data_IF_869679917848
#
_entry.id   IF_869679917848
#
_cell.length_a   1.000
_cell.length_b   1.000
_cell.length_c   1.000
_cell.angle_alpha   90.00
_cell.angle_beta   90.00
_cell.angle_gamma   90.00
#
_symmetry.space_group_name_H-M   'P 1'
#
loop_
_entity.id
_entity.type
_entity.pdbx_description
1 polymer ?
#
# COMPACT_ATOMS: atom_id res chain seq x y z
N UNK A 1 -30.91 -8.30 8.84
CA UNK A 1 -29.61 -8.03 9.61
C UNK A 1 -30.10 -6.19 10.11
N UNK A 2 -30.14 -6.01 11.16
CA UNK A 2 -29.93 -4.52 11.19
C UNK A 2 -28.86 -3.79 10.85
N UNK A 3 -28.47 -2.31 10.24
CA UNK A 3 -27.56 -1.71 9.65
C UNK A 3 -26.53 -2.10 11.32
N UNK A 4 -24.93 -2.30 10.42
CA UNK A 4 -23.96 -2.21 11.29
C UNK A 4 -23.73 -0.67 11.84
N UNK A 5 -23.57 -0.22 13.32
CA UNK A 5 -23.24 0.81 13.91
C UNK A 5 -21.68 1.15 12.88
N UNK A 6 -21.59 2.56 13.51
CA UNK A 6 -20.11 2.56 12.35
C UNK A 6 -19.02 2.51 13.90
N UNK A 7 -19.28 2.24 15.48
CA UNK A 7 -18.50 1.08 16.00
C UNK A 7 -18.29 -0.28 15.97
N UNK A 8 -19.36 -1.01 15.14
CA UNK A 8 -19.09 -2.34 14.65
C UNK A 8 -18.34 -2.11 13.52
N UNK A 9 -18.69 -1.12 12.64
CA UNK A 9 -17.60 -1.36 11.40
C UNK A 9 -16.46 -0.77 11.88
N UNK A 10 -15.93 0.18 12.96
CA UNK A 10 -14.86 0.05 13.13
C UNK A 10 -13.82 -1.08 13.90
N UNK A 11 -14.54 -1.21 14.85
CA UNK A 11 -13.67 -2.80 15.52
C UNK A 11 -14.08 -3.76 14.07
N UNK A 12 -14.67 -4.18 13.29
CA UNK A 12 -14.45 -5.06 12.41
C UNK A 12 -13.11 -4.44 11.30
N UNK A 13 -13.00 -3.13 11.00
CA UNK A 13 -12.55 -2.59 9.90
C UNK A 13 -10.43 -2.88 10.87
N UNK A 14 -10.71 -2.74 12.46
CA UNK A 14 -9.11 -2.69 13.44
C UNK A 14 -8.94 -4.13 13.10
N UNK A 15 -9.85 -5.47 13.18
CA UNK A 15 -9.79 -6.92 13.43
C UNK A 15 -9.04 -6.92 12.10
N UNK A 16 -9.49 -6.98 11.04
CA UNK A 16 -8.86 -7.09 9.32
C UNK A 16 -8.04 -6.73 9.46
N UNK A 17 -7.76 -5.58 9.31
CA UNK A 17 -6.01 -4.84 9.58
C UNK A 17 -5.13 -4.88 10.13
N UNK A 18 -5.25 -6.11 11.08
CA UNK A 18 -4.55 -6.39 12.13
C UNK A 18 -3.96 -5.27 12.92
N UNK A 19 -5.18 -4.35 13.48
CA UNK A 19 -4.62 -3.27 14.36
C UNK A 19 -5.27 -3.49 16.09
N UNK A 20 -6.50 -4.14 15.97
CA UNK A 20 -7.03 -4.48 17.24
C UNK A 20 -5.77 -5.54 17.84
N UNK A 21 -4.97 -6.25 17.34
CA UNK A 21 -4.50 -6.99 18.09
C UNK A 21 -3.12 -7.50 16.29
N UNK A 22 -2.28 -7.67 16.93
CA UNK A 22 -1.02 -7.86 15.70
C UNK A 22 -0.77 -9.30 15.85
N UNK A 23 -0.62 -9.11 13.81
CA UNK A 23 -0.44 -10.72 14.01
C UNK A 23 1.15 -11.34 14.14
N UNK A 24 1.61 -12.67 14.41
CA UNK A 24 3.10 -12.94 14.46
C UNK A 24 3.79 -12.61 13.21
N UNK A 25 5.16 -12.57 13.49
CA UNK A 25 5.97 -12.11 12.34
C UNK A 25 5.95 -13.72 11.36
N UNK A 26 5.28 -14.45 11.70
CA UNK A 26 5.31 -15.64 11.02
C UNK A 26 4.15 -15.39 9.71
N UNK A 27 3.22 -14.74 10.59
CA UNK A 27 2.29 -14.32 9.18
C UNK A 27 2.42 -13.18 8.64
N UNK A 28 3.72 -12.63 8.44
CA UNK A 28 3.61 -11.00 7.79
C UNK A 28 3.05 -11.86 6.17
N UNK A 29 3.26 -12.71 5.61
CA UNK A 29 2.74 -12.39 3.85
C UNK A 29 0.88 -12.19 4.21
N UNK A 30 0.50 -13.20 5.41
CA UNK A 30 -0.66 -13.33 5.11
C UNK A 30 -1.58 -11.57 5.90
N UNK A 31 -0.93 -11.11 6.42
CA UNK A 31 -1.23 -9.13 7.12
C UNK A 31 -1.25 -8.68 5.62
N UNK A 32 0.12 -8.41 4.96
CA UNK A 32 -0.13 -7.74 3.57
C UNK A 32 -1.37 -8.41 2.30
N UNK A 33 -1.50 -9.20 2.74
CA UNK A 33 -2.89 -10.04 2.07
C UNK A 33 -4.07 -9.63 2.28
N UNK A 34 -4.54 -9.68 3.76
CA UNK A 34 -5.54 -9.38 4.00
C UNK A 34 -5.77 -7.81 4.35
N UNK A 35 -4.71 -7.08 3.79
CA UNK A 35 -4.69 -5.19 4.11
C UNK A 35 -5.15 -4.87 2.64
N UNK A 36 -5.19 -5.88 1.62
CA UNK A 36 -4.88 -5.72 0.44
C UNK A 36 -3.73 -4.96 -0.21
N UNK A 37 -2.57 -5.35 0.19
CA UNK A 37 -1.20 -4.35 0.14
C UNK A 37 -1.06 -3.53 0.69
N UNK A 38 -0.07 -3.07 0.78
CA UNK A 38 0.93 -2.44 1.13
C UNK A 38 1.60 -0.83 0.14
N UNK A 39 1.27 0.00 0.86
CA UNK A 39 1.66 1.70 0.07
C UNK A 39 3.01 1.38 0.11
N UNK A 40 3.96 1.34 -0.99
CA UNK A 40 5.25 1.32 -0.93
C UNK A 40 5.69 2.55 -2.31
N UNK A 41 5.22 3.61 -2.12
CA UNK A 41 6.08 4.95 -3.14
C UNK A 41 6.94 5.48 -1.18
N UNK A 42 6.65 5.41 -0.37
CA UNK A 42 7.88 5.48 0.89
C UNK A 42 8.24 4.42 1.25
N UNK A 43 9.13 3.74 1.21
CA UNK A 43 9.93 2.42 1.79
C UNK A 43 9.66 2.64 3.53
N UNK A 44 10.16 3.66 3.73
CA UNK A 44 10.18 3.64 5.63
C UNK A 44 9.05 3.89 5.76
N UNK A 45 7.80 4.12 4.91
CA UNK A 45 6.39 4.38 5.75
C UNK A 45 5.32 2.37 5.39
N UNK A 46 6.24 2.26 4.14
CA UNK A 46 5.54 1.21 4.24
C UNK A 46 6.08 -0.21 5.10
N UNK A 47 7.30 0.33 5.64
CA UNK A 47 8.56 -0.71 6.49
C UNK A 47 7.34 -0.08 8.03
N UNK A 48 6.89 0.63 8.05
CA UNK A 48 5.98 0.99 9.68
C UNK A 48 4.54 0.53 9.27
N UNK A 49 3.68 0.46 8.02
CA UNK A 49 2.66 0.39 7.85
C UNK A 49 2.74 -1.19 8.26
N UNK A 50 3.72 -2.25 8.12
CA UNK A 50 4.20 -3.89 8.24
C UNK A 50 4.48 -3.57 9.69
N UNK A 51 4.93 -2.91 10.14
CA UNK A 51 5.01 -2.89 11.88
C UNK A 51 3.92 -2.42 12.97
N UNK A 52 3.13 -1.79 12.32
CA UNK A 52 1.95 -1.57 12.89
C UNK A 52 1.09 -2.43 12.91
N UNK A 53 1.22 -3.58 11.96
CA UNK A 53 0.25 -5.20 12.45
C UNK A 53 1.14 -6.01 12.85
N UNK A 54 2.15 -6.02 12.85
CA UNK A 54 2.89 -7.66 12.53
C UNK A 54 4.25 -7.42 13.76
N UNK A 55 4.07 -8.17 14.99
CA UNK A 55 4.74 -8.33 16.37
C UNK A 55 5.75 -8.89 15.91
N UNK A 56 6.95 -7.83 16.67
CA UNK A 56 7.94 -8.93 16.51
C UNK A 56 8.94 -8.98 15.91
N UNK A 57 8.49 -8.48 14.44
CA UNK A 57 8.88 -8.56 13.01
C UNK A 57 9.77 -7.17 13.15
N UNK A 58 10.94 -7.21 12.24
CA UNK A 58 12.17 -5.73 12.17
C UNK A 58 12.09 -5.71 10.60
N UNK A 59 12.66 -4.49 10.61
CA UNK A 59 13.16 -3.66 9.15
C UNK A 59 13.61 -4.86 8.24
N UNK A 60 14.71 -5.60 8.66
CA UNK A 60 15.57 -6.55 8.04
C UNK A 60 14.42 -7.81 8.10
N UNK A 61 13.59 -8.30 8.74
CA UNK A 61 13.02 -9.07 8.29
C UNK A 61 12.07 -9.11 7.76
N UNK A 62 11.37 -7.73 7.22
CA UNK A 62 10.98 -6.76 5.81
C UNK A 62 11.31 -6.77 5.05
N UNK A 63 13.23 -6.69 4.63
CA UNK A 63 13.77 -6.50 3.72
C UNK A 63 13.85 -8.23 3.05
N UNK A 64 14.30 -8.87 3.91
CA UNK A 64 14.81 -10.46 3.74
C UNK A 64 13.62 -11.22 3.07
N UNK A 65 12.14 -10.89 3.22
CA UNK A 65 10.52 -11.13 2.87
C UNK A 65 10.47 -10.86 1.66
N UNK A 66 10.75 -9.52 1.55
CA UNK A 66 10.97 -8.71 -0.07
C UNK A 66 12.38 -9.59 -0.83
N UNK A 67 13.34 -9.81 -0.37
CA UNK A 67 14.57 -9.49 -1.25
C UNK A 67 15.73 -11.01 -1.39
N UNK A 68 15.12 -11.67 -0.03
CA UNK A 68 15.80 -13.06 0.02
C UNK A 68 15.26 -14.17 0.20
N UNK A 69 13.87 -14.27 0.37
CA UNK A 69 12.82 -15.38 0.62
C UNK A 69 11.56 -14.95 -0.96
N UNK A 70 11.80 -13.41 -0.94
CA UNK A 70 10.89 -13.75 -2.40
C UNK A 70 9.37 -13.94 -1.70
N UNK A 71 9.00 -13.77 -0.74
CA UNK A 71 7.43 -13.68 -0.38
C UNK A 71 6.62 -12.72 -0.58
N UNK A 72 7.29 -11.71 -0.53
CA UNK A 72 6.83 -10.10 -0.91
C UNK A 72 7.54 -9.87 -2.61
N UNK A 73 6.58 -9.14 -2.79
CA UNK A 73 6.43 -8.46 -4.33
C UNK A 73 6.31 -6.80 -3.87
N UNK A 74 7.09 -5.85 -4.94
CA UNK A 74 6.61 -4.50 -4.89
C UNK A 74 6.47 -4.37 -6.26
N UNK A 75 5.65 -3.68 -6.59
CA UNK A 75 4.93 -3.39 -8.03
C UNK A 75 4.40 -1.69 -8.23
N UNK A 76 3.79 -1.33 -9.61
CA UNK A 76 3.21 -0.73 -10.06
C UNK A 76 1.98 -1.61 -9.66
N UNK A 77 0.80 -1.02 -9.12
CA UNK A 77 -0.88 -1.94 -8.86
C UNK A 77 -1.55 -0.55 -8.69
N UNK A 78 -2.32 -1.03 -7.54
CA UNK A 78 -3.41 0.43 -7.28
C UNK A 78 -2.96 1.75 -7.49
N UNK A 79 -3.93 1.96 -8.35
CA UNK A 79 -3.72 4.04 -8.87
C UNK A 79 -2.35 4.22 -9.02
N UNK A 80 -2.11 3.13 -10.31
CA UNK A 80 -0.89 3.38 -10.64
C UNK A 80 0.68 3.70 -9.99
N UNK A 81 0.49 3.70 -8.56
CA UNK A 81 1.44 3.66 -7.51
C UNK A 81 1.89 2.03 -7.10
N UNK A 82 2.90 2.25 -6.44
CA UNK A 82 4.11 0.82 -5.64
C UNK A 82 3.25 0.67 -4.27
N UNK A 83 3.43 -0.79 -4.68
CA UNK A 83 2.77 -1.59 -3.59
C UNK A 83 3.56 -2.67 -3.29
N UNK A 84 3.69 -3.21 -2.19
CA UNK A 84 4.31 -4.90 -1.73
C UNK A 84 2.73 -5.71 -1.12
N UNK A 85 2.52 -6.48 -2.45
CA UNK A 85 1.77 -8.04 -2.42
C UNK A 85 2.37 -8.61 -1.69
N UNK A 86 1.86 -9.95 -1.24
CA UNK A 86 2.11 -11.22 -1.32
C UNK A 86 3.25 -11.64 -2.94
N UNK A 87 4.29 -12.76 -2.93
CA UNK A 87 4.62 -12.57 -4.23
C UNK A 87 3.77 -13.83 -5.46
N UNK A 88 2.83 -14.41 -4.70
CA UNK A 88 2.19 -15.62 -5.41
C UNK A 88 0.80 -14.78 -6.03
N UNK A 89 0.20 -14.00 -5.46
CA UNK A 89 -0.87 -12.87 -5.84
C UNK A 89 -0.14 -12.33 -6.66
N UNK A 90 0.83 -11.24 -6.90
CA UNK A 90 1.41 -10.32 -7.86
C UNK A 90 0.16 -10.13 -9.14
N UNK A 91 0.31 -11.35 -10.00
CA UNK A 91 -0.56 -11.19 -11.18
C UNK A 91 -1.67 -11.46 -11.07
N UNK A 92 -2.82 -11.32 -9.91
CA UNK A 92 -3.87 -10.99 -9.94
C UNK A 92 -3.95 -9.49 -9.59
N UNK A 93 -3.41 -8.97 -9.19
CA UNK A 93 -3.07 -7.31 -8.75
C UNK A 93 -2.81 -6.65 -10.10
N UNK A 94 -1.80 -7.18 -10.96
CA UNK A 94 -1.53 -6.37 -11.88
C UNK A 94 -2.77 -7.18 -13.18
N UNK A 95 -3.00 -7.96 -13.44
CA UNK A 95 -4.16 -8.78 -14.35
C UNK A 95 -5.57 -7.95 -13.82
N UNK A 96 -5.96 -7.14 -12.86
CA UNK A 96 -6.96 -6.19 -12.31
C UNK A 96 -6.94 -4.72 -12.78
N UNK A 97 -5.48 -4.44 -13.13
CA UNK A 97 -5.13 -3.66 -13.05
C UNK A 97 -5.20 -3.08 -15.19
N UNK A 98 -4.44 -4.10 -15.68
CA UNK A 98 -5.33 -3.91 -17.48
C UNK A 98 -6.53 -4.08 -17.48
N UNK A 99 -7.86 -4.65 -16.45
CA UNK A 99 -8.86 -4.33 -16.31
C UNK A 99 -9.44 -3.38 -16.88
N UNK A 100 -8.87 -2.05 -15.65
CA UNK A 100 -9.14 -0.35 -15.73
C UNK A 100 -7.94 0.19 -16.31
N UNK A 101 -7.05 -0.43 -16.68
CA UNK A 101 -5.90 0.84 -17.50
C UNK A 101 -6.97 1.57 -18.13
N UNK A 102 -6.91 2.76 -18.35
CA UNK A 102 -7.59 3.44 -19.37
C UNK A 102 -6.70 3.18 -20.55
N UNK A 103 -6.88 2.91 -21.86
CA UNK A 103 -6.46 3.29 -23.17
C UNK A 103 -5.94 4.98 -22.76
N UNK A 104 -5.55 5.15 -21.91
CA UNK A 104 -4.89 6.13 -21.44
C UNK A 104 -3.28 5.75 -21.66
N UNK A 105 -3.06 6.19 -22.39
CA UNK A 105 -3.06 8.20 -21.97
C UNK A 105 -1.72 8.66 -22.13
N UNK A 106 -0.96 7.80 -22.50
CA UNK A 106 0.23 8.08 -23.12
C UNK A 106 -0.20 9.03 -24.57
N UNK A 107 -0.81 10.31 -24.64
CA UNK A 107 -1.31 10.93 -25.60
C UNK A 107 -0.65 11.19 -27.02
N UNK A 108 0.69 10.75 -26.61
CA UNK A 108 1.78 11.00 -27.41
C UNK A 108 2.65 9.74 -27.27
N UNK A 109 2.09 8.10 -27.26
CA UNK A 109 2.52 7.38 -27.86
C UNK A 109 1.55 6.21 -28.22
N UNK A 110 1.71 5.56 -29.73
CA UNK A 110 0.61 4.55 -30.26
C UNK A 110 0.53 3.08 -29.59
N UNK A 111 -0.76 2.93 -29.33
CA UNK A 111 -0.26 1.13 -28.22
C UNK A 111 0.70 0.13 -28.75
N UNK A 112 1.02 0.09 -29.99
CA UNK A 112 1.93 -0.71 -30.75
C UNK A 112 3.32 -0.20 -30.22
N UNK A 113 3.44 1.36 -30.37
CA UNK A 113 5.11 1.60 -29.08
C UNK A 113 4.96 1.19 -27.77
N UNK A 114 3.72 1.09 -27.21
CA UNK A 114 4.19 0.57 -25.86
C UNK A 114 4.15 -0.93 -25.57
N UNK A 115 3.52 -1.49 -26.25
CA UNK A 115 3.92 -2.76 -26.96
C UNK A 115 5.30 -3.12 -26.84
N UNK A 116 5.83 -2.88 -27.95
CA UNK A 116 7.47 -2.60 -28.61
C UNK A 116 7.98 -2.04 -27.23
N UNK A 117 8.00 -1.17 -26.43
CA UNK A 117 8.98 -0.98 -25.74
C UNK A 117 8.78 -1.61 -23.91
N UNK A 118 7.17 -2.15 -23.76
CA UNK A 118 7.22 -3.36 -22.70
C UNK A 118 7.41 -4.56 -23.11
N UNK A 119 8.17 -4.71 -24.61
CA UNK A 119 8.63 -6.46 -24.42
C UNK A 119 9.95 -6.32 -24.76
N UNK A 120 10.55 -5.17 -25.45
CA UNK A 120 12.17 -4.68 -24.81
C UNK A 120 12.28 -4.67 -23.27
N UNK A 121 11.84 -4.08 -22.41
CA UNK A 121 12.03 -4.11 -21.33
C UNK A 121 11.73 -5.71 -20.75
N UNK A 122 11.21 -6.29 -20.99
CA UNK A 122 10.98 -7.78 -20.72
C UNK A 122 12.62 -8.56 -21.29
N UNK A 123 12.59 -8.58 -22.51
CA UNK A 123 14.04 -8.77 -23.13
C UNK A 123 15.27 -8.21 -22.13
N UNK A 124 15.34 -6.86 -21.90
CA UNK A 124 16.48 -6.84 -21.06
C UNK A 124 16.33 -6.82 -19.68
N UNK A 125 15.51 -7.40 -19.23
CA UNK A 125 15.69 -8.02 -17.96
C UNK A 125 15.77 -9.30 -17.53
N UNK A 126 15.95 -10.61 -18.36
CA UNK A 126 15.59 -11.88 -18.41
C UNK A 126 17.58 -11.90 -18.36
N UNK A 127 17.25 -13.00 -17.01
CA UNK A 127 18.71 -13.31 -16.11
C UNK A 127 19.04 -12.24 -15.52
N UNK A 128 18.82 -10.79 -15.28
CA UNK A 128 19.50 -9.60 -14.85
C UNK A 128 18.74 -8.93 -14.26
N UNK A 129 19.38 -7.80 -13.17
CA UNK A 129 19.01 -7.23 -12.16
C UNK A 129 19.53 -5.44 -12.85
N UNK A 130 18.59 -4.77 -13.21
CA UNK A 130 19.41 -3.48 -14.00
C UNK A 130 18.73 -2.43 -12.90
N UNK A 131 19.36 -1.58 -12.71
CA UNK A 131 19.48 -0.32 -12.71
C UNK A 131 18.64 0.25 -13.53
N UNK A 132 17.64 1.46 -12.97
CA UNK A 132 16.97 2.36 -13.96
C UNK A 132 17.63 3.02 -15.38
N UNK A 133 18.60 3.07 -15.20
CA UNK A 133 19.72 3.72 -15.86
C UNK A 133 20.42 2.76 -16.81
N UNK A 134 20.44 1.53 -16.32
CA UNK A 134 21.00 0.58 -16.88
C UNK A 134 19.75 -0.04 -17.91
N UNK A 135 18.55 -0.19 -17.50
CA UNK A 135 17.49 -0.74 -18.05
C UNK A 135 16.84 0.30 -19.35
N UNK A 136 17.26 1.52 -19.03
CA UNK A 136 16.84 2.51 -19.96
C UNK A 136 17.77 2.51 -20.96
N UNK A 137 18.97 1.93 -21.06
CA UNK A 137 19.91 2.13 -21.88
C UNK A 137 20.00 0.91 -22.76
N UNK A 138 19.63 -0.38 -21.81
CA UNK A 138 19.19 -1.58 -22.67
C UNK A 138 18.17 -1.71 -23.71
N UNK A 139 16.79 -0.58 -23.24
CA UNK A 139 15.96 -0.45 -23.98
C UNK A 139 16.30 0.26 -25.27
N UNK A 140 16.75 1.43 -24.96
CA UNK A 140 16.98 2.26 -25.79
C UNK A 140 18.07 1.40 -27.14
N UNK A 141 19.03 0.73 -26.98
CA UNK A 141 19.67 -0.31 -27.88
C UNK A 141 18.42 -1.17 -28.70
N UNK A 142 17.39 -1.61 -28.30
CA UNK A 142 16.57 -1.98 -29.12
C UNK A 142 15.36 -1.13 -30.22
N UNK A 143 15.05 -0.39 -29.27
CA UNK A 143 13.95 0.28 -29.75
C UNK A 143 13.96 1.89 -30.22
N UNK A 144 15.62 2.10 -30.31
CA UNK A 144 15.72 3.84 -30.34
C UNK A 144 15.44 4.69 -28.99
N UNK A 145 16.12 5.97 -29.18
CA UNK A 145 16.19 6.35 -28.18
C UNK A 145 14.86 7.29 -27.62
N UNK A 146 14.11 7.05 -28.05
CA UNK A 146 12.43 7.66 -27.98
C UNK A 146 11.71 7.64 -27.01
N UNK A 147 12.10 6.40 -26.11
CA UNK A 147 11.55 6.42 -24.70
C UNK A 147 12.08 6.45 -23.45
N UNK A 148 13.73 6.85 -23.75
CA UNK A 148 14.79 6.85 -22.63
C UNK A 148 14.16 8.24 -21.62
N UNK A 149 13.81 9.22 -21.85
CA UNK A 149 13.60 10.27 -20.92
C UNK A 149 12.06 9.63 -19.72
N UNK A 150 11.10 8.64 -20.35
CA UNK A 150 10.31 8.58 -20.02
C UNK A 150 10.63 7.06 -18.82
N UNK A 151 11.47 5.80 -19.71
CA UNK A 151 12.18 5.32 -19.12
C UNK A 151 13.07 5.62 -17.59
N UNK A 152 13.71 6.70 -17.95
CA UNK A 152 15.04 7.51 -16.80
C UNK A 152 13.74 8.11 -15.76
N UNK A 153 12.14 8.52 -15.94
CA UNK A 153 11.25 8.90 -14.80
C UNK A 153 11.46 8.94 -13.69
N UNK A 154 10.94 9.13 -12.59
CA UNK A 154 10.62 8.28 -11.31
C UNK A 154 8.89 8.14 -11.38
N UNK A 155 8.12 8.78 -12.43
CA UNK A 155 6.83 7.99 -12.46
C UNK A 155 6.23 7.23 -12.71
N UNK A 156 7.04 6.43 -13.49
CA UNK A 156 6.30 5.05 -13.82
C UNK A 156 6.23 4.61 -15.35
N UNK A 157 5.64 5.81 -15.94
CA UNK A 157 5.19 5.62 -17.61
C UNK A 157 5.51 3.89 -17.87
N UNK A 158 6.11 3.37 -19.00
CA UNK A 158 6.49 2.33 -19.64
C UNK A 158 7.01 1.50 -18.29
N UNK A 159 7.42 1.76 -17.47
CA UNK A 159 7.66 0.95 -15.96
C UNK A 159 6.14 0.40 -15.48
N UNK A 160 5.36 1.24 -15.16
CA UNK A 160 3.81 0.66 -14.97
C UNK A 160 3.43 -0.29 -15.94
N UNK A 161 3.55 0.43 -16.88
CA UNK A 161 2.93 -0.60 -18.47
C UNK A 161 3.85 -2.21 -18.68
N UNK A 162 4.30 -2.39 -18.17
CA UNK A 162 5.62 -3.69 -18.04
C UNK A 162 5.23 -4.12 -16.90
N UNK A 163 4.98 -3.85 -16.01
CA UNK A 163 4.15 -3.76 -14.17
C UNK A 163 2.78 -4.54 -14.16
N UNK A 164 1.93 -3.64 -15.20
CA UNK A 164 0.75 -4.16 -15.28
C UNK A 164 0.78 -5.51 -16.76
N UNK A 165 1.71 -5.68 -17.54
CA UNK A 165 1.81 -6.90 -18.32
C UNK A 165 2.46 -8.15 -17.89
N UNK A 166 3.06 -7.49 -16.39
CA UNK A 166 3.54 -8.60 -15.81
C UNK A 166 5.28 -9.16 -15.89
N UNK A 167 5.72 -7.99 -16.57
CA UNK A 167 7.25 -8.62 -17.15
C UNK A 167 8.39 -8.07 -16.22
N UNK A 168 7.96 -6.72 -15.22
CA UNK A 168 8.92 -6.70 -14.38
C UNK A 168 8.16 -6.74 -13.12
N UNK A 169 8.88 -6.48 -12.12
CA UNK A 169 8.75 -6.14 -10.75
C UNK A 169 10.04 -5.33 -9.93
N UNK A 170 10.27 -5.29 -8.89
CA UNK A 170 11.19 -4.30 -8.10
C UNK A 170 12.13 -5.58 -7.58
N UNK A 171 13.12 -5.34 -7.80
CA UNK A 171 14.54 -6.34 -6.99
C UNK A 171 15.07 -5.45 -5.98
N UNK A 172 16.54 -6.10 -5.51
CA UNK A 172 16.73 -5.67 -4.45
C UNK A 172 17.81 -4.41 -4.48
N UNK A 173 17.51 -3.59 -3.68
CA UNK A 173 18.35 -2.23 -4.25
C UNK A 173 20.15 -2.75 -4.34
N UNK A 174 20.29 -1.42 -5.16
CA UNK A 174 21.96 -1.50 -5.38
C UNK A 174 22.14 -0.40 -4.30
N UNK A 175 22.42 0.04 -2.95
CA UNK A 175 22.96 1.21 -2.18
C UNK A 175 21.54 1.61 -2.02
N UNK A 176 21.33 3.16 -2.66
CA UNK A 176 20.14 3.94 -2.22
C UNK A 176 19.01 3.54 -3.59
N UNK A 177 19.90 2.93 -4.91
CA UNK A 177 19.09 2.89 -5.96
C UNK A 177 18.12 1.88 -5.97
N UNK A 178 17.09 2.00 -6.76
CA UNK A 178 16.10 0.81 -7.17
C UNK A 178 16.71 -0.02 -8.26
N UNK A 179 16.59 -0.70 -8.14
CA UNK A 179 16.63 -2.46 -9.45
C UNK A 179 15.83 -2.60 -10.00
N UNK A 180 15.18 -3.48 -10.80
CA UNK A 180 14.41 -3.87 -11.41
C UNK A 180 14.45 -5.51 -12.09
N UNK A 181 13.73 -6.13 -11.96
CA UNK A 181 13.81 -7.91 -12.36
C UNK A 181 13.14 -8.29 -13.32
N UNK A 182 13.14 -9.20 -13.94
CA UNK A 182 11.84 -9.71 -14.96
C UNK A 182 11.11 -10.77 -14.01
N UNK A 183 9.74 -11.02 -13.81
CA UNK A 183 8.96 -10.95 -12.59
C UNK A 183 9.11 -12.59 -12.82
N UNK A 184 8.94 -13.00 -14.02
CA UNK A 184 8.91 -14.87 -14.03
C UNK A 184 10.43 -15.56 -13.77
N UNK A 185 11.60 -14.87 -13.60
CA UNK A 185 13.05 -15.27 -13.03
C UNK A 185 12.79 -14.80 -11.36
N UNK A 186 12.05 -13.86 -11.60
CA UNK A 186 12.39 -13.68 -9.70
C UNK A 186 11.31 -14.62 -8.44
N UNK A 187 10.24 -14.35 -9.28
CA UNK A 187 8.91 -15.24 -8.67
C UNK A 187 8.74 -16.58 -8.78
N UNK A 188 8.10 -17.02 -8.15
CA UNK A 188 7.61 -18.71 -8.40
C UNK A 188 7.06 -18.35 -9.44
N UNK A 189 6.31 -19.34 -10.13
CA UNK A 189 5.14 -19.26 -11.22
C UNK A 189 3.54 -19.14 -10.29
N UNK A 190 3.17 -18.18 -11.23
CA UNK A 190 1.65 -17.57 -10.52
C UNK A 190 0.83 -17.91 -11.25
N UNK A 191 -0.24 -18.30 -11.02
CA UNK A 191 -1.81 -18.17 -11.51
C UNK A 191 -2.00 -17.49 -12.35
N UNK A 192 -2.01 -17.97 -13.83
CA UNK A 192 -3.09 -16.65 -14.74
C UNK A 192 -4.11 -16.16 -14.32
N UNK A 193 -4.72 -15.17 -14.60
CA UNK A 193 -5.75 -14.50 -14.18
C UNK A 193 -6.54 -13.25 -15.46
N UNK A 194 -7.33 -14.17 -16.16
CA UNK A 194 -8.04 -13.27 -16.71
C UNK A 194 -8.52 -11.65 -16.18
N UNK A 195 -8.48 -10.36 -16.80
CA UNK A 195 -8.63 -9.31 -16.29
C UNK A 195 -10.17 -9.25 -15.49
N UNK A 196 -10.75 -9.61 -16.05
CA UNK A 196 -12.38 -8.93 -15.35
C UNK A 196 -12.10 -9.89 -14.11
N UNK A 197 -12.04 -11.24 -14.40
CA UNK A 197 -11.61 -12.12 -13.10
C UNK A 197 -11.14 -11.44 -12.11
N UNK A 198 -9.91 -11.23 -12.64
CA UNK A 198 -8.71 -10.72 -11.36
C UNK A 198 -9.75 -9.30 -10.62
N UNK A 199 -10.66 -8.49 -11.35
CA UNK A 199 -11.26 -7.08 -10.83
C UNK A 199 -12.00 -7.68 -10.21
N UNK A 200 -13.17 -8.92 -10.54
CA UNK A 200 -13.91 -9.07 -9.56
C UNK A 200 -13.76 -9.85 -8.14
N UNK A 201 -11.92 -10.77 -8.46
CA UNK A 201 -11.59 -11.24 -6.77
C UNK A 201 -11.08 -10.10 -6.31
N UNK A 202 -10.49 -9.03 -6.70
CA UNK A 202 -10.16 -7.57 -5.88
C UNK A 202 -11.10 -6.77 -5.46
N UNK A 203 -12.36 -6.91 -5.89
CA UNK A 203 -13.15 -6.04 -5.74
C UNK A 203 -13.60 -7.21 -4.44
N UNK A 204 -13.89 -8.26 -4.61
CA UNK A 204 -14.35 -9.09 -3.50
C UNK A 204 -13.56 -9.02 -1.93
N UNK A 205 -11.82 -8.90 -2.56
CA UNK A 205 -11.09 -8.96 -0.91
C UNK A 205 -11.43 -7.37 -0.32
N UNK A 206 -11.47 -6.35 -1.60
CA UNK A 206 -11.74 -4.98 -0.61
C UNK A 206 -12.86 -4.69 0.28
N UNK A 207 -14.11 -5.68 -0.21
CA UNK A 207 -15.34 -5.38 0.16
C UNK A 207 -15.20 -6.52 1.57
N UNK A 208 -14.59 -7.42 1.69
CA UNK A 208 -14.08 -8.33 2.84
C UNK A 208 -13.55 -7.29 4.11
N UNK A 209 -12.34 -6.57 3.79
CA UNK A 209 -11.35 -6.08 4.42
C UNK A 209 -12.25 -4.74 4.62
N UNK A 210 -12.43 -4.09 3.99
CA UNK A 210 -13.22 -2.49 4.24
C UNK A 210 -14.41 -2.55 4.56
N UNK A 211 -15.43 -3.33 4.22
CA UNK A 211 -16.54 -3.69 4.59
C UNK A 211 -17.63 -3.02 5.60
N UNK A 212 -18.31 -2.46 5.74
CA UNK A 212 -19.05 -2.17 4.29
C UNK A 212 -19.16 -1.11 3.55
N UNK A 213 -18.89 -1.56 1.81
CA UNK A 213 -18.48 -0.40 1.08
C UNK A 213 -19.13 -0.61 0.09
N UNK A 214 -19.22 0.52 -0.78
CA UNK A 214 -19.54 0.55 -2.25
C UNK A 214 -18.94 0.81 -3.60
N UNK A 215 -19.84 0.25 -4.48
CA UNK A 215 -18.78 0.29 -5.60
C UNK A 215 -18.17 1.92 -6.11
N UNK A 216 -18.62 3.09 -5.70
CA UNK A 216 -18.28 4.16 -5.78
C UNK A 216 -16.76 3.93 -4.78
N UNK A 217 -16.78 3.76 -3.91
CA UNK A 217 -15.09 3.67 -2.95
C UNK A 217 -14.26 2.93 -3.64
N UNK A 218 -15.06 1.67 -4.18
CA UNK A 218 -13.73 0.71 -4.47
C UNK A 218 -12.96 1.41 -6.25
N UNK A 219 -13.76 1.77 -7.24
CA UNK A 219 -13.90 2.40 -7.86
C UNK A 219 -12.38 3.38 -7.67
N UNK A 220 -12.74 4.90 -7.16
CA UNK A 220 -12.08 5.27 -6.25
C UNK A 220 -10.82 5.10 -5.50
N UNK A 221 -10.66 3.84 -4.78
CA UNK A 221 -9.66 3.16 -3.72
C UNK A 221 -8.46 2.58 -5.30
N UNK A 222 -9.05 1.81 -6.08
CA UNK A 222 -8.67 0.88 -7.41
C UNK A 222 -7.87 1.68 -8.28
N UNK A 223 -8.45 3.05 -8.22
CA UNK A 223 -7.96 4.16 -9.42
C UNK A 223 -8.49 3.60 -10.38
N UNK A 224 -9.97 3.11 -10.15
CA UNK A 224 -10.32 2.52 -11.43
C UNK A 224 -11.34 3.35 -11.95
N UNK A 225 -11.05 4.59 -12.63
CA UNK A 225 -11.72 5.82 -13.52
C UNK A 225 -12.57 5.69 -14.56
N UNK A 226 -11.47 4.72 -15.45
CA UNK A 226 -12.07 4.13 -16.68
C UNK A 226 -12.96 3.07 -16.66
N UNK A 227 -13.22 2.41 -15.51
CA UNK A 227 -14.17 1.02 -15.15
C UNK A 227 -15.33 2.85 -14.71
N UNK A 228 -16.70 2.51 -16.11
CA UNK A 228 -17.85 2.99 -15.70
C UNK A 228 -18.82 2.75 -14.78
N UNK A 229 -20.02 3.27 -14.10
CA UNK A 229 -20.29 3.54 -13.17
C UNK A 229 -21.48 2.32 -12.90
N UNK A 230 -21.77 1.68 -14.39
CA UNK A 230 -22.61 0.57 -14.15
C UNK A 230 -22.29 -0.57 -14.60
N UNK A 231 -20.88 -1.06 -14.91
CA UNK A 231 -19.98 -1.81 -14.98
C UNK A 231 -19.21 -2.27 -13.73
N UNK A 232 -18.95 -0.99 -13.00
CA UNK A 232 -18.70 -1.13 -11.12
C UNK A 232 -20.07 -1.19 -10.40
N UNK A 233 -21.17 -1.24 -10.78
CA UNK A 233 -22.33 -1.24 -10.41
C UNK A 233 -22.57 -3.06 -10.63
N UNK A 234 -22.68 -3.32 -11.77
CA UNK A 234 -22.97 -4.78 -12.08
C UNK A 234 -21.63 -5.72 -11.10
N UNK A 235 -20.40 -5.18 -11.52
CA UNK A 235 -19.55 -6.28 -10.13
C UNK A 235 -19.60 -5.96 -9.11
N UNK A 236 -20.12 -5.52 -8.19
CA UNK A 236 -20.48 -5.25 -7.16
C UNK A 236 -22.29 -6.12 -6.81
N UNK A 237 -22.87 -6.43 -7.84
CA UNK A 237 -24.05 -6.89 -7.26
C UNK A 237 -23.55 -8.37 -7.79
N UNK A 238 -22.75 -8.50 -8.42
CA UNK A 238 -22.30 -10.42 -8.34
C UNK A 238 -21.40 -10.81 -7.20
N UNK A 239 -20.94 -9.63 -6.60
CA UNK A 239 -20.57 -10.13 -5.38
C UNK A 239 -21.19 -10.78 -4.23
N UNK A 240 -20.50 -12.07 -3.70
CA UNK A 240 -21.23 -12.39 -2.50
C UNK A 240 -20.90 -11.73 -1.19
N UNK A 241 -22.16 -10.94 -0.83
CA UNK A 241 -21.71 -10.30 0.47
C UNK A 241 -20.98 -10.98 1.30
N UNK A 242 -19.71 -9.89 1.79
CA UNK A 242 -19.06 -10.77 2.94
C UNK A 242 -20.27 -10.85 4.34
N UNK A 243 -20.05 -12.14 4.66
CA UNK A 243 -20.49 -12.17 5.72
C UNK A 243 -19.89 -11.77 7.16
N UNK A 244 -20.63 -10.88 7.43
CA UNK A 244 -20.60 -9.53 8.22
C UNK A 244 -20.73 -10.12 9.79
N UNK A 245 -19.81 -10.97 10.23
CA UNK A 245 -19.36 -11.47 11.79
C UNK A 245 -19.39 -10.17 12.62
N UNK A 246 -19.74 -10.36 14.02
CA UNK A 246 -19.46 -9.59 14.80
C UNK A 246 -18.17 -9.29 15.19
N UNK A 247 -17.90 -7.72 15.18
CA UNK A 247 -16.82 -8.11 15.38
C UNK A 247 -16.17 -8.23 17.02
N UNK A 248 -15.24 -8.76 17.26
CA UNK A 248 -14.49 -9.29 18.04
C UNK A 248 -14.59 -7.61 19.26
N UNK A 249 -14.85 -8.60 20.93
CA UNK A 249 -14.91 -7.10 21.85
C UNK A 249 -13.87 -6.25 21.58
N UNK A 250 -14.06 -4.99 21.70
CA UNK A 250 -12.78 -3.71 21.06
C UNK A 250 -12.03 -4.49 22.35
N UNK A 251 -11.08 -4.13 22.00
CA UNK A 251 -9.58 -4.28 23.06
C UNK A 251 -9.45 -2.89 22.76
N UNK A 252 -8.78 -2.04 24.05
CA UNK A 252 -8.57 -0.96 23.62
C UNK A 252 -6.93 -0.82 22.93
N UNK A 253 -7.02 -0.05 21.90
CA UNK A 253 -6.11 -0.30 21.09
C UNK A 253 -5.47 1.01 20.40
N UNK A 254 -3.97 1.37 21.29
CA UNK A 254 -3.32 2.59 20.16
C UNK A 254 -2.34 2.65 19.09
N UNK A 255 -2.12 3.14 18.25
CA UNK A 255 -1.20 2.96 17.03
C UNK A 255 -0.75 4.20 16.61
N UNK A 256 1.08 4.16 16.45
CA UNK A 256 1.31 5.23 15.24
C UNK A 256 0.85 4.71 13.79
N UNK A 257 0.26 4.83 13.18
CA UNK A 257 0.09 4.48 11.71
C UNK A 257 0.77 5.89 10.78
N UNK A 258 1.50 5.90 10.11
CA UNK A 258 2.47 5.95 8.84
C UNK A 258 1.25 7.04 7.92
N UNK A 259 1.89 8.08 7.22
CA UNK A 259 1.51 8.09 6.22
C UNK A 259 0.93 7.58 5.35
N UNK A 260 -0.19 7.23 4.53
CA UNK A 260 -0.28 6.07 3.29
C UNK A 260 -0.75 4.89 3.96
N UNK A 261 -1.19 4.83 4.96
CA UNK A 261 -1.62 3.25 5.33
C UNK A 261 -2.93 2.97 5.16
N UNK A 262 -2.85 1.86 4.73
CA UNK A 262 -4.20 0.80 4.46
C UNK A 262 -5.46 1.12 4.78
N UNK A 263 -5.37 1.11 6.06
CA UNK A 263 -6.43 1.72 7.15
C UNK A 263 -7.02 2.95 6.95
N UNK A 264 -6.32 4.02 6.49
CA UNK A 264 -6.75 5.45 6.23
C UNK A 264 -7.07 4.98 4.70
N UNK A 265 -6.13 4.83 4.02
CA UNK A 265 -6.67 4.63 2.58
C UNK A 265 -7.53 3.87 1.75
N UNK A 266 -8.34 3.03 2.77
CA UNK A 266 -9.43 2.26 2.05
C UNK A 266 -10.54 3.00 1.66
N UNK A 267 -10.99 4.32 2.23
CA UNK A 267 -11.67 4.94 1.46
C UNK A 267 -11.37 6.42 1.84
N UNK A 268 -12.65 7.27 0.82
CA UNK A 268 -12.38 8.87 1.28
C UNK A 268 -13.26 9.42 2.17
N UNK A 269 -14.25 8.55 2.40
CA UNK A 269 -15.15 9.22 3.73
C UNK A 269 -14.65 9.01 4.65
N UNK A 270 -14.25 9.90 5.87
CA UNK A 270 -13.22 9.66 6.46
C UNK A 270 -13.79 10.48 7.60
N UNK A 271 -14.76 11.15 7.84
CA UNK A 271 -15.29 11.63 8.65
C UNK A 271 -16.15 10.85 10.10
N UNK A 272 -15.92 9.70 9.84
CA UNK A 272 -17.04 8.83 10.83
C UNK A 272 -15.44 7.80 11.74
N UNK A 273 -14.21 8.42 11.38
CA UNK A 273 -12.74 7.98 12.37
C UNK A 273 -12.13 9.28 12.30
N UNK A 274 -12.05 10.24 11.56
CA UNK A 274 -11.33 11.28 11.35
C UNK A 274 -12.09 12.36 11.46
N UNK A 275 -12.09 13.34 13.16
CA UNK A 275 -12.91 14.10 13.98
C UNK A 275 -12.59 15.51 13.68
N UNK A 276 -13.11 16.31 13.37
CA UNK A 276 -12.90 17.32 12.46
C UNK A 276 -11.81 18.10 14.09
N UNK A 277 -11.27 18.09 14.94
CA UNK A 277 -10.42 18.68 15.55
C UNK A 277 -8.76 18.25 15.43
N UNK A 278 -9.00 16.84 14.43
CA UNK A 278 -7.88 15.89 13.69
C UNK A 278 -8.08 16.89 12.56
N UNK A 279 -8.78 16.65 11.65
CA UNK A 279 -8.99 17.43 10.17
C UNK A 279 -8.45 18.52 10.25
N UNK A 280 -8.33 19.92 11.38
CA UNK A 280 -7.84 20.96 11.46
C UNK A 280 -6.18 20.93 11.55
N UNK A 281 -5.96 19.56 12.84
CA UNK A 281 -4.49 19.45 12.21
C UNK A 281 -4.15 18.97 11.31
N UNK A 282 -4.32 18.13 10.34
CA UNK A 282 -4.17 17.91 9.36
C UNK A 282 -4.00 18.79 7.99
N UNK A 283 -5.20 20.06 7.92
CA UNK A 283 -5.24 21.48 7.32
C UNK A 283 -3.77 21.93 7.37
N UNK A 284 -3.58 21.84 8.63
CA UNK A 284 -2.28 22.55 9.19
C UNK A 284 -0.82 22.26 8.62
N UNK A 285 -0.83 21.09 8.93
CA UNK A 285 0.24 20.22 8.68
C UNK A 285 0.55 19.74 7.25
N UNK A 286 -0.37 19.77 6.28
CA UNK A 286 -0.49 19.36 5.25
C UNK A 286 0.23 20.32 3.88
N UNK A 287 1.08 21.81 4.15
CA UNK A 287 1.37 22.77 3.74
C UNK A 287 2.33 21.83 3.07
N UNK A 288 2.27 21.53 1.67
CA UNK A 288 3.29 21.12 0.69
C UNK A 288 4.12 19.89 0.13
N UNK A 289 3.49 18.97 0.90
CA UNK A 289 3.95 17.69 0.17
C UNK A 289 3.34 16.37 0.40
N UNK A 290 2.02 16.69 1.71
CA UNK A 290 1.79 15.38 1.89
C UNK A 290 0.15 16.51 1.86
N UNK A 291 -0.48 16.64 0.80
CA UNK A 291 -1.75 17.02 0.91
C UNK A 291 -3.16 16.27 1.41
N UNK A 292 -3.43 16.36 2.19
CA UNK A 292 -5.17 15.90 2.68
C UNK A 292 -4.78 14.62 3.63
N UNK A 293 -5.97 13.69 4.28
CA UNK A 293 -5.65 12.82 5.19
C UNK A 293 -4.69 11.69 4.90
N UNK A 294 -4.40 10.97 3.63
CA UNK A 294 -3.82 9.73 3.24
C UNK A 294 -2.32 10.50 3.67
N UNK A 295 -1.87 11.85 3.29
CA UNK A 295 -0.49 11.59 3.51
C UNK A 295 0.29 12.28 4.94
N UNK A 296 -0.62 12.00 5.98
CA UNK A 296 -0.82 12.16 7.07
C UNK A 296 -0.37 11.38 8.44
N UNK A 297 0.80 11.27 9.19
CA UNK A 297 0.70 9.99 9.76
C UNK A 297 -0.22 10.28 11.06
N UNK A 298 -1.35 9.30 11.67
CA UNK A 298 -1.93 9.31 12.09
C UNK A 298 -1.72 8.43 13.85
N UNK A 299 -2.02 9.26 15.07
CA UNK A 299 -2.43 9.31 16.30
C UNK A 299 -3.76 8.44 16.29
N UNK A 300 -3.67 6.89 16.29
CA UNK A 300 -5.30 6.07 16.13
C UNK A 300 -5.91 5.63 17.74
N UNK A 301 -6.77 5.61 17.99
CA UNK A 301 -7.06 5.26 19.85
C UNK A 301 -8.55 4.32 19.31
N UNK A 302 -8.98 3.63 19.76
CA UNK A 302 -10.03 2.51 19.11
C UNK A 302 -10.98 2.53 18.11
N UNK A 303 -9.35 2.34 16.35
CA UNK A 303 -9.77 3.08 15.32
C UNK A 303 -10.30 4.49 15.16
N UNK A 304 -10.11 5.35 15.88
CA UNK A 304 -10.57 6.76 15.97
C UNK A 304 -9.06 7.55 15.78
N UNK A 305 -9.37 8.54 14.88
CA UNK A 305 -7.87 9.71 14.79
C UNK A 305 -7.64 10.25 15.98
N UNK A 306 -7.14 10.38 16.87
CA UNK A 306 -6.93 11.25 17.84
C UNK A 306 -5.78 12.27 17.80
N UNK A 307 -5.13 12.28 17.06
CA UNK A 307 -3.94 13.57 16.65
C UNK A 307 -3.30 13.42 15.37
N UNK A 308 -2.27 13.89 15.49
CA UNK A 308 -1.16 13.16 14.22
C UNK A 308 0.27 13.06 14.56
N UNK A 309 1.11 12.76 14.15
CA UNK A 309 2.17 12.57 14.72
C UNK A 309 3.67 12.66 13.38
N UNK A 310 4.91 13.12 13.94
CA UNK A 310 5.76 12.92 13.36
C UNK A 310 7.17 12.31 13.68
N UNK A 311 8.15 12.08 12.85
CA UNK A 311 9.62 11.10 12.84
C UNK A 311 10.29 11.82 12.34
N UNK A 312 11.36 11.97 12.55
CA UNK A 312 12.84 12.59 12.30
C UNK A 312 13.51 11.01 13.10
N UNK A 313 14.74 10.44 11.29
CA UNK A 313 15.80 9.74 11.91
C UNK A 313 16.82 9.99 12.05
N UNK A 314 17.81 9.55 12.56
CA UNK A 314 19.10 9.88 12.43
C UNK A 314 19.82 8.64 12.66
N UNK A 315 20.91 8.71 12.25
CA UNK A 315 21.85 7.23 12.90
C UNK A 315 21.52 6.21 14.03
N UNK A 316 21.70 6.56 15.59
CA UNK A 316 21.20 6.15 16.31
C UNK A 316 19.85 6.17 17.04
N UNK A 317 19.22 7.15 16.76
CA UNK A 317 18.17 7.45 17.26
C UNK A 317 16.74 7.85 16.38
N UNK A 318 15.78 7.78 16.78
CA UNK A 318 14.42 8.31 15.89
C UNK A 318 13.63 8.97 16.75
N UNK A 319 13.71 10.28 17.04
CA UNK A 319 12.44 11.08 17.46
C UNK A 319 10.90 11.03 17.00
N UNK A 320 9.76 11.10 18.03
CA UNK A 320 9.17 10.63 17.46
C UNK A 320 7.79 12.36 17.87
N UNK A 321 7.60 12.89 17.52
CA UNK A 321 6.44 13.91 18.17
C UNK A 321 5.25 13.57 17.77
N UNK A 322 4.29 13.55 18.71
CA UNK A 322 3.24 13.09 18.71
C UNK A 322 2.48 14.15 19.31
N UNK A 323 1.07 14.39 17.89
CA UNK A 323 0.23 15.79 18.82
C UNK A 323 -1.24 15.20 18.91
N UNK A 324 -2.14 15.23 19.96
CA UNK A 324 -2.79 14.76 20.29
C UNK A 324 -4.06 16.00 20.11
N UNK A 325 -4.84 15.79 19.12
CA UNK A 325 -6.34 17.00 19.01
C UNK A 325 -6.68 17.03 20.50
N UNK A 326 -7.01 16.37 21.20
CA UNK A 326 -7.79 15.83 22.29
C UNK A 326 -6.69 15.71 24.03
N UNK A 327 -6.51 16.00 24.92
CA UNK A 327 -6.43 15.44 26.03
C UNK A 327 -5.97 13.55 26.15
N UNK A 328 -4.81 13.30 26.24
CA UNK A 328 -5.00 11.63 26.41
C UNK A 328 -5.24 11.22 27.74
N UNK A 329 -5.98 10.10 28.18
CA UNK A 329 -6.26 9.91 29.36
C UNK A 329 -4.45 8.74 29.86
N UNK A 330 -4.62 8.77 30.94
CA UNK A 330 -3.31 7.88 31.34
C UNK A 330 -3.08 6.30 30.44
N UNK A 331 -3.87 5.88 29.95
CA UNK A 331 -3.83 4.67 29.72
C UNK A 331 -3.55 4.61 27.81
N UNK A 332 -4.28 5.74 27.70
CA UNK A 332 -3.84 5.81 25.66
C UNK A 332 -2.06 6.76 26.28
N UNK A 333 -1.61 7.48 27.13
CA UNK A 333 -0.51 8.06 26.94
C UNK A 333 0.84 6.87 26.88
N UNK A 334 0.67 5.69 27.62
CA UNK A 334 1.03 4.56 27.79
C UNK A 334 1.06 3.78 26.56
N UNK A 335 0.34 3.35 26.62
CA UNK A 335 -0.23 2.95 24.86
C UNK A 335 1.12 3.95 23.82
N UNK A 336 0.66 5.49 23.60
CA UNK A 336 1.64 6.25 22.92
C UNK A 336 3.19 6.02 23.28
N UNK A 337 3.52 5.52 24.32
CA UNK A 337 4.89 5.36 24.72
C UNK A 337 5.64 3.82 24.36
N UNK A 338 4.38 2.62 24.05
CA UNK A 338 4.89 1.04 24.06
C UNK A 338 5.05 1.74 22.32
N UNK A 339 4.21 2.11 21.46
CA UNK A 339 4.23 2.29 20.34
C UNK A 339 5.72 2.90 19.80
N UNK A 340 5.72 3.73 20.77
CA UNK A 340 7.50 4.55 20.39
C UNK A 340 8.65 3.76 20.24
N UNK A 341 8.44 2.92 21.33
CA UNK A 341 9.09 1.69 22.27
C UNK A 341 9.21 0.77 20.75
N UNK A 342 8.12 0.29 20.14
CA UNK A 342 8.10 -0.79 19.29
C UNK A 342 8.57 -0.25 17.83
N UNK A 343 8.37 1.06 17.69
CA UNK A 343 9.07 1.67 16.14
C UNK A 343 10.37 1.24 16.50
N UNK A 344 11.04 1.84 17.97
CA UNK A 344 12.77 1.92 18.07
C UNK A 344 12.96 0.63 17.99
N UNK A 345 12.27 -1.00 18.33
CA UNK A 345 12.89 -1.84 18.45
C UNK A 345 12.93 -2.29 16.96
N UNK A 346 11.76 -2.13 16.07
CA UNK A 346 11.57 -2.45 14.89
C UNK A 346 12.63 -1.96 14.07
N UNK A 347 13.47 -0.84 14.10
CA UNK A 347 14.14 0.08 13.47
C UNK A 347 15.57 0.00 14.12
N UNK A 348 15.55 -0.92 15.01
CA UNK A 348 16.70 -1.55 15.93
C UNK A 348 17.35 0.35 16.25
N UNK A 349 16.54 1.84 16.50
CA UNK A 349 16.99 2.66 17.15
C UNK A 349 16.43 2.69 18.32
N UNK A 350 17.17 3.98 18.71
CA UNK A 350 16.77 4.35 20.27
C UNK A 350 15.62 5.33 20.25
N UNK A 351 14.39 5.04 20.45
CA UNK A 351 13.02 5.99 20.43
C UNK A 351 13.06 7.38 21.15
N UNK A 352 13.17 8.44 20.91
CA UNK A 352 12.65 9.74 21.61
C UNK A 352 11.16 10.34 21.68
N UNK A 353 10.56 10.32 22.48
CA UNK A 353 9.31 10.42 22.29
C UNK A 353 8.68 11.70 23.27
N UNK A 354 7.98 12.84 22.86
CA UNK A 354 7.55 13.87 22.86
C UNK A 354 5.93 13.94 22.22
N UNK A 355 5.21 14.35 23.65
CA UNK A 355 3.47 14.72 23.51
C UNK A 355 3.57 15.48 23.60
N UNK A 356 3.13 16.64 23.09
CA UNK A 356 2.32 18.00 23.00
C UNK A 356 1.31 18.24 23.49
#
# INVERSE_FOLDING_TARGET
>A
MPPLTWDEVRARRLSRSHLSERAPADRLVEVVRDVCGIHAQVMGSADLQIAARVEGITQAGVRDALWERRELAKAWTLRGTLHIHPADELRLWTAARVAVAEAAAHEADSPEQVEEVVAAIGAALRGRTLLREELADAVVEQVGPGPRDRLASGWGYFLGDAAAAGVLCFGPPRGAKVTFVHTADWLRAQRAWEPREALREVASRYAETYGPVTYRQFREWFGARSLDAEAARALFEELVPPVLEPPPPAQPSVRLLPEYDPYVMGFREREHFVPEPVRVQVAAHGKGRYEGPAGTPFLLVDGVCAGIWSRKKSSRKIELAVQPARKLTRAERAGVKAEAERIGAFLSLEPQLTIS
#
